data_IF_498247272374
#
_entry.id   IF_498247272374
#
_cell.length_a   1.000
_cell.length_b   1.000
_cell.length_c   1.000
_cell.angle_alpha   90.00
_cell.angle_beta   90.00
_cell.angle_gamma   90.00
#
_symmetry.space_group_name_H-M   'P 1'
#
loop_
_entity.id
_entity.type
_entity.pdbx_description
1 polymer ?
#
# COMPACT_ATOMS: atom_id res chain seq x y z
N UNK A 1 8.45 -0.92 -6.04
CA UNK A 1 9.52 0.60 -6.38
C UNK A 1 10.01 1.32 -5.09
N UNK A 2 8.61 1.76 -4.39
CA UNK A 2 9.16 3.23 -3.48
C UNK A 2 9.74 2.56 -2.22
N UNK A 3 9.67 0.94 -2.15
CA UNK A 3 10.36 0.26 -0.64
C UNK A 3 11.87 0.30 -1.14
N UNK A 4 12.36 0.06 -2.70
CA UNK A 4 13.56 -0.11 -3.22
C UNK A 4 14.50 1.29 -3.10
N UNK A 5 13.54 2.32 -3.29
CA UNK A 5 14.56 3.25 -3.34
C UNK A 5 14.19 4.03 -2.04
N UNK A 6 13.44 3.75 -1.16
CA UNK A 6 14.11 4.05 0.57
C UNK A 6 14.76 3.25 0.91
N UNK A 7 15.17 1.69 0.57
CA UNK A 7 15.91 1.40 1.33
C UNK A 7 17.34 1.66 0.80
N UNK A 8 17.56 1.89 -0.44
CA UNK A 8 18.96 3.08 -1.79
C UNK A 8 19.24 3.82 -0.98
N UNK A 9 18.62 4.52 0.01
CA UNK A 9 18.93 6.26 0.77
C UNK A 9 19.07 5.43 1.94
N UNK A 10 19.12 4.05 2.91
CA UNK A 10 19.46 4.22 3.84
C UNK A 10 18.32 3.79 4.75
N UNK A 11 17.36 3.74 4.45
CA UNK A 11 15.78 3.68 4.88
C UNK A 11 16.38 2.23 5.57
N UNK A 12 15.60 1.55 7.08
CA UNK A 12 15.18 0.42 7.36
C UNK A 12 13.81 0.12 7.04
N UNK A 13 13.27 -0.37 6.40
CA UNK A 13 12.31 -1.22 5.32
C UNK A 13 11.84 -2.34 6.14
N UNK A 14 10.32 -2.38 6.64
CA UNK A 14 9.04 -3.06 6.75
C UNK A 14 8.41 -3.05 5.92
N UNK A 15 8.09 -4.00 4.75
CA UNK A 15 7.18 -4.38 4.02
C UNK A 15 6.00 -4.96 3.70
N UNK A 16 4.90 -4.74 3.46
CA UNK A 16 3.64 -5.83 3.83
C UNK A 16 3.02 -5.35 2.65
N UNK A 17 2.29 -6.92 2.90
CA UNK A 17 1.45 -7.06 1.49
C UNK A 17 0.70 -8.64 1.65
N UNK A 18 0.01 -9.08 0.93
CA UNK A 18 -1.31 -10.07 0.96
C UNK A 18 -0.65 -11.23 0.27
N UNK A 19 0.74 -10.58 -0.59
CA UNK A 19 1.21 -12.13 -1.20
C UNK A 19 2.61 -11.65 -0.52
N UNK A 20 3.10 -13.06 0.20
CA UNK A 20 3.90 -13.28 0.76
C UNK A 20 5.27 -13.98 0.11
N UNK A 21 5.33 -14.09 -1.37
CA UNK A 21 6.01 -14.98 -1.64
C UNK A 21 6.51 -13.29 -2.45
N UNK A 22 6.39 -12.47 -3.00
CA UNK A 22 6.76 -11.12 -3.43
C UNK A 22 7.17 -10.55 -2.39
N UNK A 23 7.02 -10.40 -1.07
CA UNK A 23 7.61 -10.11 0.03
C UNK A 23 8.80 -10.51 0.40
N UNK A 24 9.27 -12.10 0.58
CA UNK A 24 10.57 -12.68 0.41
C UNK A 24 11.05 -12.40 -0.69
N UNK A 25 10.83 -12.41 -1.81
CA UNK A 25 11.34 -11.63 -2.53
C UNK A 25 12.49 -10.58 -3.00
N UNK A 26 11.23 -9.73 -2.45
CA UNK A 26 11.75 -7.82 -2.30
C UNK A 26 12.92 -8.01 -0.97
N UNK A 27 12.30 -8.81 0.05
CA UNK A 27 13.26 -9.00 1.09
C UNK A 27 14.67 -9.73 0.78
N UNK A 28 14.95 -10.18 0.56
CA UNK A 28 16.06 -10.89 -0.22
C UNK A 28 17.00 -10.26 -1.16
N UNK A 29 16.23 -9.71 -1.96
CA UNK A 29 16.98 -8.20 -3.14
C UNK A 29 17.12 -7.49 -2.25
N UNK A 30 16.68 -6.64 -1.77
CA UNK A 30 17.08 -5.62 -0.42
C UNK A 30 18.49 -6.11 0.60
N UNK A 31 18.06 -6.70 1.24
CA UNK A 31 19.65 -7.80 2.02
C UNK A 31 20.75 -8.03 1.28
N UNK A 32 20.74 -9.03 0.05
CA UNK A 32 21.33 -8.89 -1.32
C UNK A 32 22.02 -7.39 -1.11
N UNK A 33 21.75 -6.36 -1.30
CA UNK A 33 21.96 -4.83 -1.61
C UNK A 33 22.67 -4.30 -0.17
N UNK A 34 22.65 -5.17 1.01
CA UNK A 34 23.26 -4.75 2.27
C UNK A 34 22.16 -3.78 2.79
N UNK A 35 21.24 -4.16 2.43
CA UNK A 35 19.63 -2.83 2.79
C UNK A 35 19.47 -3.54 4.11
N UNK A 36 18.70 -2.81 5.23
CA UNK A 36 18.04 -3.72 6.25
C UNK A 36 16.80 -3.50 5.56
N UNK A 37 16.14 -4.93 5.96
CA UNK A 37 14.52 -5.42 5.54
C UNK A 37 13.91 -6.13 6.26
N UNK A 38 12.82 -6.14 6.31
CA UNK A 38 11.69 -6.76 6.94
C UNK A 38 10.73 -7.02 6.00
N UNK A 39 10.09 -8.35 6.42
CA UNK A 39 8.28 -8.36 6.08
C UNK A 39 7.25 -8.53 6.81
N UNK A 40 6.08 -8.25 6.69
CA UNK A 40 5.22 -8.68 7.02
C UNK A 40 3.95 -8.83 6.16
N UNK A 41 3.05 -10.58 6.10
CA UNK A 41 2.20 -10.53 5.49
C UNK A 41 1.09 -10.17 6.53
N UNK A 42 0.45 -9.21 5.69
CA UNK A 42 -0.97 -8.78 6.07
C UNK A 42 -2.06 -8.13 5.09
N UNK A 43 -3.15 -8.20 5.40
CA UNK A 43 -3.91 -6.94 4.74
C UNK A 43 -4.65 -5.95 5.50
N UNK A 44 -4.22 -4.95 4.68
CA UNK A 44 -4.47 -3.48 5.32
C UNK A 44 -5.91 -3.42 5.79
N UNK A 45 -6.91 -4.24 5.31
CA UNK A 45 -7.96 -3.87 5.40
C UNK A 45 -8.63 -4.48 6.75
N UNK A 46 -7.66 -5.00 7.48
CA UNK A 46 -7.77 -5.81 8.96
C UNK A 46 -6.67 -4.88 9.78
N UNK A 47 -7.54 -3.96 10.29
CA UNK A 47 -7.33 -3.47 11.77
C UNK A 47 -5.79 -3.90 12.57
N UNK A 48 -6.11 -5.40 12.87
CA UNK A 48 -5.18 -6.18 13.76
C UNK A 48 -4.05 -6.67 13.11
N UNK A 49 -3.86 -6.50 12.04
CA UNK A 49 -2.59 -7.27 10.78
C UNK A 49 -2.06 -5.76 10.38
N UNK A 50 -2.64 -4.49 10.91
CA UNK A 50 -2.03 -3.38 10.49
C UNK A 50 -1.12 -3.14 11.69
N UNK A 51 -1.72 -3.44 12.88
CA UNK A 51 -1.19 -3.39 14.02
C UNK A 51 0.36 -4.36 14.51
N UNK A 52 0.27 -5.56 14.06
CA UNK A 52 1.23 -5.99 13.46
C UNK A 52 2.39 -5.44 12.65
N UNK A 53 2.38 -5.04 11.83
CA UNK A 53 3.20 -4.34 10.81
C UNK A 53 3.70 -3.27 11.57
N UNK A 54 3.84 -2.43 12.35
CA UNK A 54 3.89 -1.50 13.45
C UNK A 54 4.49 -1.86 14.68
N UNK A 55 4.03 -3.19 14.99
CA UNK A 55 4.86 -3.40 15.92
C UNK A 55 6.01 -4.45 15.67
N UNK A 56 6.22 -4.91 14.42
CA UNK A 56 7.39 -5.18 13.58
C UNK A 56 8.57 -4.76 14.03
N UNK A 57 7.97 -3.33 13.45
CA UNK A 57 9.19 -2.05 12.64
C UNK A 57 9.87 -1.99 14.39
N UNK A 58 8.80 -1.79 15.44
CA UNK A 58 9.47 -0.94 16.63
C UNK A 58 10.05 -2.39 17.02
N UNK A 59 9.35 -3.64 17.54
CA UNK A 59 10.38 -4.81 18.11
C UNK A 59 12.17 -4.90 16.98
N UNK A 60 12.14 -4.70 15.03
CA UNK A 60 12.98 -5.54 14.25
C UNK A 60 14.06 -4.16 14.63
N UNK A 61 13.10 -2.52 14.56
CA UNK A 61 14.36 -1.34 14.02
C UNK A 61 14.47 -0.53 15.46
N UNK A 62 13.70 -0.58 16.45
CA UNK A 62 13.09 0.45 17.62
C UNK A 62 12.21 1.42 17.35
N UNK A 63 11.81 1.94 16.19
CA UNK A 63 10.84 2.73 15.90
C UNK A 63 10.41 2.86 14.39
N UNK A 64 9.40 3.51 14.38
CA UNK A 64 8.62 3.48 13.02
C UNK A 64 8.83 5.34 12.66
N UNK A 65 9.33 5.46 12.26
CA UNK A 65 9.16 6.97 11.51
C UNK A 65 8.78 7.71 10.36
N UNK A 66 8.36 6.62 9.21
CA UNK A 66 7.54 6.96 8.43
C UNK A 66 6.39 6.07 8.07
N UNK A 67 5.63 6.49 7.60
CA UNK A 67 4.13 5.23 7.77
C UNK A 67 3.57 5.47 6.01
N UNK A 68 3.43 4.65 4.88
CA UNK A 68 3.03 4.93 3.69
C UNK A 68 2.40 3.61 3.35
N UNK A 69 0.35 4.73 3.32
CA UNK A 69 -0.62 4.25 2.75
C UNK A 69 -0.25 3.99 1.51
N UNK A 70 0.37 2.74 1.14
CA UNK A 70 0.21 2.34 -0.77
C UNK A 70 -0.42 1.02 -0.87
N UNK A 71 -1.14 0.30 -0.34
CA UNK A 71 -1.95 -0.82 -0.46
C UNK A 71 -3.40 -0.15 -1.65
N UNK A 72 -3.44 -0.48 -2.39
CA UNK A 72 -4.60 -0.16 -3.26
C UNK A 72 -5.39 -1.26 -4.44
N UNK A 73 -6.37 -1.35 -4.56
CA UNK A 73 -7.35 -2.08 -5.53
C UNK A 73 -7.95 -1.44 -6.34
N UNK A 74 -8.21 -2.36 -7.76
CA UNK A 74 -9.02 -1.45 -8.73
C UNK A 74 -10.13 -2.00 -9.21
N UNK A 75 -10.71 -1.54 -9.45
CA UNK A 75 -11.70 -2.18 -10.22
C UNK A 75 -12.49 -1.82 -11.33
N UNK A 76 -12.06 -2.49 -12.33
CA UNK A 76 -12.71 -1.86 -14.00
C UNK A 76 -14.03 -2.60 -14.34
N UNK A 77 -15.09 -2.11 -14.46
CA UNK A 77 -16.39 -2.21 -15.31
C UNK A 77 -17.45 -0.99 -14.76
N UNK A 78 -18.74 -1.45 -15.67
CA UNK A 78 -19.63 -0.22 -15.81
C UNK A 78 -20.34 -0.32 -14.50
N UNK A 79 -20.48 1.30 -14.29
CA UNK A 79 -21.73 1.36 -12.92
C UNK A 79 -22.53 -0.01 -12.18
N UNK A 80 -23.44 0.08 -13.23
CA UNK A 80 -24.41 -1.02 -12.92
C UNK A 80 -24.05 -2.29 -13.17
N UNK A 81 -22.91 -3.08 -13.54
CA UNK A 81 -22.33 -4.19 -13.37
C UNK A 81 -21.55 -4.44 -12.21
N UNK A 82 -21.01 -3.40 -11.91
CA UNK A 82 -19.83 -3.38 -10.28
C UNK A 82 -20.71 -4.60 -9.37
N UNK A 83 -20.56 -5.48 -8.60
CA UNK A 83 -21.21 -5.84 -7.79
C UNK A 83 -20.93 -4.65 -6.08
N UNK A 84 -22.15 -4.87 -5.56
CA UNK A 84 -21.61 -4.23 -4.10
C UNK A 84 -20.73 -5.38 -3.48
N UNK A 85 -20.55 -6.27 -3.16
CA UNK A 85 -19.37 -6.81 -2.91
C UNK A 85 -17.84 -6.18 -3.00
N UNK A 86 -17.71 -6.17 -4.64
CA UNK A 86 -16.25 -5.70 -5.20
C UNK A 86 -16.37 -4.15 -4.84
N UNK A 87 -17.12 -3.43 -4.03
CA UNK A 87 -17.57 -2.56 -4.04
C UNK A 87 -16.94 -1.87 -2.39
N UNK A 88 -17.31 -2.92 -1.82
CA UNK A 88 -16.92 -2.98 -0.34
C UNK A 88 -15.50 -3.33 -0.13
N UNK A 89 -15.05 -4.39 -0.70
CA UNK A 89 -13.77 -5.10 -0.62
C UNK A 89 -12.79 -3.84 -1.47
N UNK A 90 -13.18 -2.83 -2.05
CA UNK A 90 -12.29 -1.83 -2.74
C UNK A 90 -12.49 -0.81 -1.18
N UNK A 91 -13.57 -0.28 -0.72
CA UNK A 91 -13.42 0.38 0.37
C UNK A 91 -12.86 -0.28 1.36
N UNK A 92 -13.12 -1.61 1.73
CA UNK A 92 -11.48 -1.96 2.62
C UNK A 92 -10.59 -1.93 2.75
N UNK A 93 -9.60 -2.04 1.24
CA UNK A 93 -8.87 -1.96 1.07
C UNK A 93 -8.57 -0.19 1.01
N UNK A 94 -8.55 0.49 0.27
CA UNK A 94 -8.24 2.06 -0.59
C UNK A 94 -8.28 3.00 0.66
N UNK A 95 -9.72 2.70 1.72
CA UNK A 95 -10.40 3.81 2.44
C UNK A 95 -9.96 2.95 3.68
N UNK A 96 -10.56 2.22 4.40
CA UNK A 96 -10.37 1.68 6.00
C UNK A 96 -8.59 1.04 5.82
N UNK A 97 -8.11 0.46 4.86
CA UNK A 97 -6.64 0.16 5.28
C UNK A 97 -5.41 1.55 5.96
N UNK A 98 -6.27 2.72 4.74
CA UNK A 98 -5.69 4.34 5.39
C UNK A 98 -5.58 4.48 6.48
N UNK A 99 -7.27 4.45 6.62
CA UNK A 99 -7.51 4.67 8.14
C UNK A 99 -7.11 4.01 9.19
N UNK A 100 -6.64 2.77 9.35
CA UNK A 100 -6.13 2.10 9.99
C UNK A 100 -4.34 2.52 10.18
N UNK A 101 -3.70 2.45 8.75
CA UNK A 101 -2.57 2.50 8.94
C UNK A 101 -2.21 4.07 9.42
N UNK A 102 -2.95 5.12 9.16
CA UNK A 102 -2.95 6.23 9.91
C UNK A 102 -2.71 6.59 11.13
N UNK A 103 -4.70 6.01 12.07
CA UNK A 103 -4.61 5.71 13.20
C UNK A 103 -3.07 5.00 13.90
N UNK A 104 -2.89 3.85 13.36
CA UNK A 104 -1.53 3.13 14.03
C UNK A 104 -0.10 4.16 13.90
N UNK A 105 0.05 4.80 13.27
CA UNK A 105 0.86 5.62 13.03
C UNK A 105 0.88 6.76 13.46
N UNK A 106 -0.15 7.50 13.82
CA UNK A 106 -0.20 9.02 14.67
C UNK A 106 -0.47 8.15 15.79
N UNK A 107 -0.80 7.21 16.63
CA UNK A 107 -0.51 6.66 17.89
C UNK A 107 0.84 6.31 18.17
N UNK A 108 1.47 6.04 17.37
CA UNK A 108 2.63 5.73 17.77
C UNK A 108 3.38 7.19 17.84
N UNK A 109 3.58 7.91 17.19
CA UNK A 109 4.36 9.22 17.09
C UNK A 109 3.77 10.20 18.35
N UNK A 110 2.36 9.94 18.29
CA UNK A 110 2.10 10.63 19.78
C UNK A 110 2.75 10.09 21.27
N UNK A 111 2.92 8.70 21.23
CA UNK A 111 3.15 7.59 22.65
C UNK A 111 4.95 8.08 22.44
N UNK A 112 5.25 7.60 21.77
CA UNK A 112 6.85 8.18 21.57
C UNK A 112 7.26 9.59 21.39
N UNK A 113 6.24 10.71 21.35
CA UNK A 113 6.68 12.28 21.87
C UNK A 113 7.60 12.99 20.70
N UNK A 114 7.53 12.14 19.25
CA UNK A 114 8.21 12.80 18.40
C UNK A 114 7.95 12.57 16.67
N UNK A 115 7.82 13.83 15.87
CA UNK A 115 7.60 14.10 14.83
C UNK A 115 7.57 12.85 13.98
N UNK A 116 7.00 12.37 13.16
CA UNK A 116 6.72 11.31 11.77
C UNK A 116 5.79 11.90 10.60
N UNK A 117 6.03 11.15 10.09
CA UNK A 117 5.34 11.02 8.67
C UNK A 117 4.36 10.19 8.14
N UNK A 118 3.57 10.20 7.54
CA UNK A 118 2.32 9.27 7.24
C UNK A 118 2.14 10.13 5.45
N UNK A 119 2.25 9.45 4.63
CA UNK A 119 2.12 9.34 3.09
C UNK A 119 1.05 8.54 2.89
N UNK A 120 0.17 9.00 2.20
CA UNK A 120 -1.13 8.33 1.25
C UNK A 120 -0.50 8.47 -0.30
N UNK A 121 -0.69 7.00 -0.58
CA UNK A 121 -0.27 7.37 -2.29
C UNK A 121 -1.88 7.53 -2.63
N UNK A 122 -2.55 7.96 -3.30
CA UNK A 122 -3.45 7.87 -4.31
C UNK A 122 -3.36 7.72 -5.61
N UNK A 123 -4.50 7.09 -6.28
CA UNK A 123 -4.50 7.25 -8.11
C UNK A 123 -5.54 7.81 -7.75
N UNK A 124 -4.66 9.13 -9.25
CA UNK A 124 -5.72 9.75 -9.81
C UNK A 124 -5.94 9.44 -11.17
N UNK A 125 -7.28 9.30 -11.33
CA UNK A 125 -7.66 8.46 -12.68
C UNK A 125 -7.97 9.69 -13.87
N UNK A 126 -7.39 8.91 -14.84
CA UNK A 126 -7.65 10.24 -16.34
C UNK A 126 -8.86 9.06 -16.51
N UNK A 127 -10.17 9.79 -16.64
CA UNK A 127 -11.34 9.89 -17.45
C UNK A 127 -10.99 10.42 -18.66
N UNK A 128 -10.30 10.15 -19.31
CA UNK A 128 -10.96 10.22 -20.94
C UNK A 128 -12.10 10.20 -21.88
N UNK A 129 -12.80 11.15 -21.73
CA UNK A 129 -14.29 11.25 -21.69
C UNK A 129 -15.21 10.83 -22.62
N UNK A 130 -14.77 9.42 -23.06
CA UNK A 130 -15.18 7.94 -24.21
C UNK A 130 -15.54 7.46 -22.69
N UNK A 131 -15.52 6.93 -21.37
CA UNK A 131 -16.32 6.57 -20.42
C UNK A 131 -17.45 7.32 -19.71
N UNK A 132 -18.79 7.57 -20.63
CA UNK A 132 -19.67 7.71 -19.55
C UNK A 132 -20.32 7.77 -18.32
N UNK A 133 -20.07 6.40 -18.04
CA UNK A 133 -20.84 5.67 -16.80
C UNK A 133 -19.92 5.06 -16.16
N UNK A 134 -18.85 4.84 -16.02
CA UNK A 134 -17.76 3.66 -15.25
C UNK A 134 -17.08 4.60 -14.45
N UNK A 135 -16.88 3.59 -12.97
CA UNK A 135 -15.64 4.01 -12.08
C UNK A 135 -14.22 3.77 -12.55
N UNK A 136 -13.59 4.24 -12.64
CA UNK A 136 -12.42 4.42 -13.31
C UNK A 136 -11.33 4.76 -11.89
N UNK A 137 -11.10 3.70 -10.73
CA UNK A 137 -9.80 4.10 -10.25
C UNK A 137 -8.46 3.31 -10.82
N UNK A 138 -7.65 4.30 -11.90
CA UNK A 138 -6.57 4.11 -12.77
C UNK A 138 -5.25 3.65 -12.66
N UNK A 139 -4.15 3.14 -11.96
CA UNK A 139 -2.88 4.06 -11.65
C UNK A 139 -2.15 4.50 -12.01
N UNK A 140 -1.37 5.44 -11.39
CA UNK A 140 -0.74 6.49 -12.27
C UNK A 140 0.22 6.59 -10.76
N UNK A 141 1.19 5.94 -10.26
CA UNK A 141 2.64 6.70 -9.97
C UNK A 141 3.29 7.12 -11.22
N UNK A 142 3.62 8.00 -11.23
CA UNK A 142 3.83 8.62 -12.94
C UNK A 142 4.62 7.80 -13.98
N UNK A 143 4.14 7.09 -15.06
CA UNK A 143 5.08 6.63 -15.72
C UNK A 143 4.06 6.00 -16.62
N UNK A 144 4.24 6.93 -17.86
CA UNK A 144 3.19 6.68 -19.24
C UNK A 144 3.33 5.28 -20.28
N UNK A 145 2.32 4.71 -20.54
CA UNK A 145 2.09 3.36 -20.73
C UNK A 145 0.81 3.53 -21.92
N UNK A 146 0.78 2.98 -23.19
CA UNK A 146 -0.06 3.90 -23.90
C UNK A 146 -0.62 2.09 -24.63
N UNK A 147 -0.94 1.31 -24.02
CA UNK A 147 -2.24 0.31 -24.25
C UNK A 147 -3.09 0.10 -23.29
N UNK A 148 -4.68 -0.35 -23.73
CA UNK A 148 -5.44 -0.64 -22.47
C UNK A 148 -5.96 -2.31 -21.71
N UNK A 149 -5.85 -2.09 -20.93
CA UNK A 149 -5.92 -3.54 -20.24
C UNK A 149 -7.16 -3.79 -20.33
N UNK A 150 -6.83 -5.33 -20.26
CA UNK A 150 -8.14 -6.77 -20.33
C UNK A 150 -8.59 -6.59 -18.76
N UNK A 151 -10.13 -6.78 -18.58
CA UNK A 151 -10.63 -7.10 -16.98
C UNK A 151 -9.62 -7.92 -16.74
N UNK A 152 -9.36 -7.20 -15.23
CA UNK A 152 -8.38 -8.10 -14.21
C UNK A 152 -8.71 -7.27 -12.99
N UNK A 153 -8.46 -7.51 -12.00
CA UNK A 153 -8.10 -7.29 -10.88
C UNK A 153 -6.74 -7.32 -10.31
N UNK A 154 -6.06 -5.73 -10.50
CA UNK A 154 -4.27 -5.88 -10.67
C UNK A 154 -4.58 -5.47 -8.79
N UNK A 155 -3.31 -6.30 -8.05
CA UNK A 155 -3.19 -5.72 -6.79
C UNK A 155 -1.67 -5.84 -6.79
N UNK A 156 -0.78 -5.18 -6.04
CA UNK A 156 0.29 -5.04 -5.32
C UNK A 156 0.75 -3.98 -5.10
N UNK A 157 1.81 -4.26 -3.89
CA UNK A 157 2.52 -3.48 -3.01
C UNK A 157 2.12 -2.82 -1.96
N UNK A 158 2.03 -2.79 -0.76
CA UNK A 158 2.17 -1.38 0.36
C UNK A 158 3.54 -1.60 1.29
N UNK A 159 3.87 -0.60 1.86
CA UNK A 159 5.17 -0.72 2.63
C UNK A 159 4.62 -0.74 3.73
#
# INVERSE_FOLDING_TARGET
>A
MTARMAAARGAKVVAAARNEEALKELVQELKGKGQSAVYVKADVGREDEVNRIAETAIQTFGRLDTWVNNAGSFIFGQAMEVSSEDAHRLFTTNFWGVVHGTKTAVQHFKERGMPGAVINVICRTWTDGKYKNGIGEGEGACVHHTHPPKLGTSVEEAI
#
